data_IF_402866477558
#
_entry.id   IF_402866477558
#
_cell.length_a   1.000
_cell.length_b   1.000
_cell.length_c   1.000
_cell.angle_alpha   90.00
_cell.angle_beta   90.00
_cell.angle_gamma   90.00
#
_symmetry.space_group_name_H-M   'P 1'
#
loop_
_entity.id
_entity.type
_entity.pdbx_description
1 polymer ?
#
# COMPACT_ATOMS: atom_id res chain seq x y z
N UNK A 1 -19.89 37.92 -3.09
CA UNK A 1 -20.28 36.43 -3.08
C UNK A 1 -19.30 35.67 -3.86
N UNK A 2 -20.63 35.41 -4.83
CA UNK A 2 -20.58 34.64 -5.75
C UNK A 2 -18.91 34.40 -6.89
N UNK A 3 -18.68 35.61 -7.22
CA UNK A 3 -17.69 35.90 -7.64
C UNK A 3 -16.60 35.34 -7.33
N UNK A 4 -16.11 35.76 -5.74
CA UNK A 4 -15.40 35.16 -4.60
C UNK A 4 -15.37 33.40 -5.05
N UNK A 5 -16.36 32.80 -4.54
CA UNK A 5 -16.80 31.50 -4.71
C UNK A 5 -16.26 31.06 -6.16
N UNK A 6 -16.51 31.22 -7.48
CA UNK A 6 -16.04 31.25 -8.84
C UNK A 6 -14.70 30.89 -8.81
N UNK A 7 -13.70 32.59 -8.21
CA UNK A 7 -12.18 32.36 -8.50
C UNK A 7 -12.05 31.04 -7.37
N UNK A 8 -12.32 31.16 -6.28
CA UNK A 8 -11.60 30.04 -5.22
C UNK A 8 -11.94 28.25 -5.68
N UNK A 9 -12.93 28.22 -6.75
CA UNK A 9 -13.61 26.96 -7.01
C UNK A 9 -12.35 25.86 -7.59
N UNK A 10 -11.50 26.36 -8.50
CA UNK A 10 -11.00 25.92 -9.07
C UNK A 10 -9.46 25.19 -8.05
N UNK A 11 -8.66 25.98 -7.28
CA UNK A 11 -7.74 25.44 -5.78
C UNK A 11 -8.64 24.71 -4.97
N UNK A 12 -9.67 24.83 -4.52
CA UNK A 12 -10.51 23.70 -3.74
C UNK A 12 -10.62 22.74 -4.33
N UNK A 13 -11.02 22.39 -5.73
CA UNK A 13 -11.16 21.66 -6.16
C UNK A 13 -9.44 20.26 -6.30
N UNK A 14 -8.75 21.11 -6.93
CA UNK A 14 -7.24 20.49 -6.75
C UNK A 14 -6.79 19.89 -5.33
N UNK A 15 -7.52 20.98 -4.00
CA UNK A 15 -7.42 20.34 -2.85
C UNK A 15 -7.76 19.43 -2.29
N UNK A 16 -8.75 19.05 -2.73
CA UNK A 16 -10.11 17.67 -2.86
C UNK A 16 -9.77 16.74 -3.63
N UNK A 17 -9.01 17.02 -4.85
CA UNK A 17 -8.41 15.83 -5.31
C UNK A 17 -7.28 15.38 -4.85
N UNK A 18 -6.40 16.06 -3.98
CA UNK A 18 -4.97 16.08 -3.65
C UNK A 18 -5.48 15.29 -1.84
N UNK A 19 -6.41 15.62 -1.58
CA UNK A 19 -6.76 15.09 0.13
C UNK A 19 -7.28 13.57 -0.27
N UNK A 20 -7.69 13.49 -1.37
CA UNK A 20 -8.20 11.72 -1.43
C UNK A 20 -6.57 11.25 -1.49
N UNK A 21 -5.56 11.49 -2.13
CA UNK A 21 -4.37 10.87 -2.07
C UNK A 21 -3.73 10.75 -0.65
N UNK A 22 -4.29 11.58 -0.10
CA UNK A 22 -3.55 11.79 1.19
C UNK A 22 -4.11 10.96 2.40
N UNK A 23 -5.60 10.57 2.11
CA UNK A 23 -6.95 9.90 3.02
C UNK A 23 -6.36 8.45 2.62
N UNK A 24 -6.32 8.41 1.40
CA UNK A 24 -6.28 6.89 1.53
C UNK A 24 -4.61 6.15 1.99
N UNK A 25 -3.63 7.17 2.18
CA UNK A 25 -2.46 6.73 2.65
C UNK A 25 -2.34 6.58 3.92
N UNK A 26 -3.36 7.89 4.22
CA UNK A 26 -3.79 8.03 6.30
C UNK A 26 -3.99 6.69 6.65
N UNK A 27 -5.88 6.30 5.55
CA UNK A 27 -6.17 4.77 5.92
C UNK A 27 -5.46 3.97 5.89
N UNK A 28 -4.50 3.53 4.54
CA UNK A 28 -3.19 2.50 4.87
C UNK A 28 -2.12 2.39 6.34
N UNK A 29 -2.36 3.39 6.61
CA UNK A 29 -1.33 3.46 7.95
C UNK A 29 -2.29 2.85 9.28
N UNK A 30 -3.62 3.54 9.10
CA UNK A 30 -4.29 3.44 10.46
C UNK A 30 -4.58 4.78 10.81
N UNK A 31 -4.30 6.00 10.80
CA UNK A 31 -4.47 7.51 11.18
C UNK A 31 -5.56 8.04 10.27
N UNK A 32 -6.34 7.75 9.26
CA UNK A 32 -7.26 8.40 8.69
C UNK A 32 -8.59 8.11 9.63
N UNK A 33 -8.48 7.49 10.67
CA UNK A 33 -10.04 6.90 11.78
C UNK A 33 -9.84 8.60 12.41
N UNK A 34 -8.53 8.96 12.78
CA UNK A 34 -8.38 10.40 13.59
C UNK A 34 -9.81 11.68 12.69
N UNK A 35 -9.58 11.63 11.37
CA UNK A 35 -10.70 12.58 10.84
C UNK A 35 -11.92 12.21 10.43
N UNK A 36 -12.08 11.03 10.87
CA UNK A 36 -13.52 10.52 9.73
C UNK A 36 -14.17 10.00 10.81
N UNK A 37 -13.80 10.13 12.41
CA UNK A 37 -14.52 9.93 13.29
C UNK A 37 -15.16 8.32 13.58
N UNK A 38 -14.68 7.61 13.18
CA UNK A 38 -14.18 6.32 12.72
C UNK A 38 -13.22 5.37 13.91
N UNK A 39 -12.78 6.05 14.70
CA UNK A 39 -11.56 5.49 15.78
C UNK A 39 -12.46 5.18 17.21
N UNK A 40 -12.67 3.92 16.72
CA UNK A 40 -13.06 3.36 18.12
C UNK A 40 -11.78 1.91 18.33
N UNK A 41 -10.75 2.18 19.57
CA UNK A 41 -9.44 1.47 19.56
C UNK A 41 -10.48 0.01 20.04
N UNK A 42 -10.81 -0.95 19.21
CA UNK A 42 -10.80 -2.38 19.73
C UNK A 42 -12.33 -3.08 18.96
N UNK A 43 -12.58 -2.48 17.88
CA UNK A 43 -14.10 -2.75 17.13
C UNK A 43 -13.52 -2.95 15.77
N UNK A 44 -13.42 -3.88 14.96
CA UNK A 44 -13.43 -3.96 13.43
C UNK A 44 -14.55 -3.35 12.81
N UNK A 45 -14.88 -2.13 12.72
CA UNK A 45 -14.99 -1.27 11.82
C UNK A 45 -16.58 -0.79 12.39
N UNK A 46 -16.80 0.39 12.56
CA UNK A 46 -18.67 0.85 13.05
C UNK A 46 -19.07 0.64 11.66
N UNK A 47 -19.60 -0.30 11.81
CA UNK A 47 -21.32 -1.03 10.81
C UNK A 47 -21.77 0.67 10.21
N UNK A 48 -21.76 1.53 10.81
CA UNK A 48 -22.95 2.69 11.14
C UNK A 48 -22.44 4.23 9.93
N UNK A 49 -21.25 4.01 9.83
CA UNK A 49 -20.56 5.57 9.00
C UNK A 49 -19.51 4.92 7.99
N UNK A 50 -19.62 4.52 7.04
CA UNK A 50 -19.22 3.94 6.11
C UNK A 50 -18.53 4.71 5.20
N UNK A 51 -18.72 6.43 5.50
CA UNK A 51 -18.56 7.06 4.20
C UNK A 51 -17.19 8.11 4.58
N UNK A 52 -16.26 7.84 3.34
CA UNK A 52 -14.63 8.34 3.86
C UNK A 52 -14.98 9.98 3.66
N UNK A 53 -16.13 10.05 3.00
CA UNK A 53 -16.52 11.69 2.86
C UNK A 53 -16.30 13.20 3.58
N UNK A 54 -16.26 12.30 4.72
CA UNK A 54 -16.47 13.47 5.66
C UNK A 54 -14.99 14.00 6.21
N UNK A 55 -13.90 12.92 6.15
CA UNK A 55 -12.66 12.86 6.74
C UNK A 55 -11.79 13.93 5.58
N UNK A 56 -11.85 13.39 4.04
CA UNK A 56 -11.83 13.50 2.87
C UNK A 56 -12.07 15.39 2.62
N UNK A 57 -13.32 15.66 2.80
CA UNK A 57 -13.46 17.35 3.29
C UNK A 57 -13.00 17.63 4.47
N UNK A 58 -12.63 17.56 5.59
CA UNK A 58 -11.53 17.75 6.32
C UNK A 58 -10.29 18.39 5.84
N UNK A 59 -9.93 16.83 5.22
CA UNK A 59 -8.62 16.91 5.09
C UNK A 59 -8.21 18.44 3.63
N UNK A 60 -9.31 18.03 3.11
CA UNK A 60 -9.27 18.96 1.53
C UNK A 60 -9.44 20.25 2.20
N UNK A 61 -10.17 20.84 3.28
CA UNK A 61 -9.97 22.23 3.86
C UNK A 61 -8.64 22.40 4.52
N UNK A 62 -7.99 21.44 5.16
CA UNK A 62 -6.84 21.83 5.39
C UNK A 62 -5.83 21.79 4.49
N UNK A 63 -6.00 21.00 3.58
CA UNK A 63 -5.00 20.76 2.09
C UNK A 63 -5.11 22.11 1.20
N UNK A 64 -6.49 23.19 1.64
CA UNK A 64 -6.61 24.31 0.55
C UNK A 64 -6.01 25.10 1.33
N UNK A 65 -5.86 25.63 2.61
CA UNK A 65 -5.16 26.52 3.37
C UNK A 65 -3.77 26.14 3.30
N UNK A 66 -3.32 25.13 3.18
CA UNK A 66 -1.75 24.62 2.65
C UNK A 66 -1.55 25.11 1.73
N UNK A 67 -2.51 24.63 0.15
CA UNK A 67 -2.34 25.02 -0.80
C UNK A 67 -2.07 26.83 -1.03
N UNK A 68 -2.64 27.43 -0.14
CA UNK A 68 -2.23 28.78 -0.19
C UNK A 68 -1.08 29.27 -0.08
N UNK A 69 -0.59 28.84 1.08
CA UNK A 69 0.59 28.80 1.76
C UNK A 69 1.76 28.87 0.57
N UNK A 70 1.31 27.69 0.16
CA UNK A 70 2.40 26.88 -0.90
C UNK A 70 2.60 28.22 -2.06
N UNK A 71 1.44 28.51 -2.77
CA UNK A 71 0.87 29.69 -3.13
C UNK A 71 2.27 30.99 -3.05
N UNK A 72 2.06 31.38 -2.01
CA UNK A 72 2.40 32.56 -0.59
C UNK A 72 4.03 32.29 -1.72
N UNK A 73 4.56 30.84 -0.89
CA UNK A 73 5.86 30.96 -0.78
C UNK A 73 6.23 30.67 -2.30
N UNK A 74 6.24 29.87 -3.01
CA UNK A 74 6.42 29.83 -4.96
C UNK A 74 6.45 31.21 -5.21
N UNK A 75 5.31 31.91 -5.08
CA UNK A 75 5.36 33.42 -5.17
C UNK A 75 6.72 33.94 -5.22
N UNK A 76 6.82 34.28 -3.64
CA UNK A 76 8.75 34.22 -2.99
C UNK A 76 9.59 34.05 -3.57
N UNK A 77 10.02 32.91 -3.69
CA UNK A 77 11.09 32.43 -4.34
C UNK A 77 11.33 32.67 -5.50
N UNK A 78 10.19 32.79 -6.57
CA UNK A 78 10.45 33.19 -7.95
C UNK A 78 10.55 34.48 -7.65
N UNK A 79 10.49 35.50 -7.07
CA UNK A 79 10.81 36.97 -6.43
C UNK A 79 12.19 36.68 -6.39
N UNK A 80 12.58 35.59 -5.51
CA UNK A 80 14.28 35.65 -5.28
C UNK A 80 15.26 35.61 -7.03
N UNK A 81 14.37 35.06 -7.70
CA UNK A 81 15.39 34.84 -9.00
C UNK A 81 15.19 35.81 -9.87
N UNK A 82 14.55 37.21 -9.37
CA UNK A 82 13.91 38.15 -10.17
C UNK A 82 12.36 38.77 -10.35
N UNK A 83 12.51 40.13 -10.45
CA UNK A 83 10.89 41.31 -10.82
C UNK A 83 10.49 40.04 -12.20
N UNK A 84 10.95 39.46 -12.89
CA UNK A 84 10.14 38.83 -14.26
C UNK A 84 9.54 37.85 -14.24
N UNK A 85 10.49 37.35 -13.41
CA UNK A 85 9.89 35.45 -12.88
C UNK A 85 9.18 35.66 -11.45
N UNK A 86 9.25 36.80 -10.48
CA UNK A 86 8.19 36.76 -9.42
C UNK A 86 6.63 37.45 -10.28
N UNK A 87 6.91 38.02 -11.34
CA UNK A 87 5.32 38.24 -11.81
C UNK A 87 4.77 37.58 -12.30
N UNK A 88 5.77 36.68 -13.32
CA UNK A 88 5.39 35.49 -13.95
C UNK A 88 4.54 34.53 -12.75
N UNK A 89 5.47 34.41 -12.08
CA UNK A 89 5.02 33.13 -10.56
C UNK A 89 3.74 33.93 -10.16
N UNK A 90 3.28 35.14 -9.86
CA UNK A 90 1.81 35.55 -9.49
C UNK A 90 0.75 35.34 -10.66
N UNK A 91 1.27 35.34 -11.80
CA UNK A 91 0.28 35.19 -12.57
C UNK A 91 -0.58 33.85 -12.73
N UNK A 92 0.86 32.76 -12.70
CA UNK A 92 0.45 31.45 -13.06
C UNK A 92 -0.55 30.78 -11.59
N UNK A 93 0.03 31.69 -10.47
CA UNK A 93 -0.82 31.06 -9.23
C UNK A 93 -2.36 31.93 -9.24
N UNK A 94 -2.32 32.86 -9.67
CA UNK A 94 -3.84 33.37 -9.94
C UNK A 94 -4.73 32.83 -10.98
N UNK A 95 -3.71 32.72 -12.13
CA UNK A 95 -4.62 32.32 -13.42
C UNK A 95 -5.87 31.28 -13.40
N UNK A 96 -5.84 29.94 -12.58
CA UNK A 96 -6.66 29.05 -12.49
C UNK A 96 -8.37 29.80 -12.01
N UNK A 97 -8.00 30.96 -11.68
CA UNK A 97 -9.03 31.71 -10.45
C UNK A 97 -9.70 32.61 -11.85
N UNK A 98 -8.94 33.19 -12.42
CA UNK A 98 -9.49 33.80 -13.57
C UNK A 98 -10.23 33.71 -14.53
N UNK A 99 -9.21 31.82 -15.12
CA UNK A 99 -10.00 31.34 -15.92
C UNK A 99 -11.56 31.00 -15.58
N UNK A 100 -11.31 30.81 -14.55
CA UNK A 100 -12.58 29.73 -13.65
C UNK A 100 -14.10 31.28 -13.63
N UNK A 101 -13.43 32.38 -13.21
CA UNK A 101 -14.55 33.65 -13.41
C UNK A 101 -15.07 34.04 -15.33
N UNK A 102 -13.84 34.17 -15.92
CA UNK A 102 -14.34 33.63 -17.47
C UNK A 102 -15.21 32.62 -17.98
N UNK A 103 -15.29 31.80 -16.88
CA UNK A 103 -16.63 30.82 -17.47
C UNK A 103 -15.93 29.12 -18.16
N UNK A 104 -14.64 29.44 -17.59
CA UNK A 104 -13.74 28.26 -18.54
C UNK A 104 -13.49 27.29 -17.03
N UNK A 105 -14.17 26.56 -16.69
CA UNK A 105 -14.18 25.53 -15.65
C UNK A 105 -14.20 24.01 -15.68
N UNK A 106 -12.57 23.93 -16.21
CA UNK A 106 -12.72 22.12 -16.53
C UNK A 106 -13.33 21.09 -15.71
N UNK A 107 -13.78 20.13 -15.90
CA UNK A 107 -14.37 19.38 -15.56
C UNK A 107 -13.52 18.25 -14.56
N UNK A 108 -13.59 18.65 -13.69
CA UNK A 108 -12.34 17.91 -12.36
C UNK A 108 -12.60 16.50 -12.14
N UNK A 109 -13.98 15.99 -12.58
CA UNK A 109 -14.86 14.56 -12.25
C UNK A 109 -14.02 13.64 -12.53
N UNK A 110 -13.46 13.62 -13.60
CA UNK A 110 -12.48 12.45 -14.34
C UNK A 110 -11.15 11.93 -13.38
N UNK A 111 -10.76 13.13 -12.20
CA UNK A 111 -9.44 13.21 -11.45
C UNK A 111 -9.59 12.58 -10.34
N UNK A 112 -10.92 12.59 -9.88
CA UNK A 112 -11.18 12.30 -8.24
C UNK A 112 -11.61 10.38 -8.72
N UNK A 113 -10.90 9.83 -7.38
CA UNK A 113 -11.27 8.56 -7.37
C UNK A 113 -12.68 8.32 -7.51
N UNK A 114 -13.03 7.08 -8.16
CA UNK A 114 -14.17 6.33 -8.60
C UNK A 114 -15.00 5.99 -7.40
N UNK A 115 -13.54 4.98 -6.69
CA UNK A 115 -14.11 4.47 -5.20
C UNK A 115 -12.79 4.51 -4.09
N UNK A 116 -13.02 4.26 -3.24
CA UNK A 116 -12.37 5.07 -1.80
C UNK A 116 -12.19 3.37 -1.22
N UNK A 117 -10.49 2.86 -0.98
CA UNK A 117 -10.56 1.48 -0.60
C UNK A 117 -9.86 1.66 1.02
N UNK A 118 -11.11 0.48 1.83
CA UNK A 118 -10.17 0.75 3.19
C UNK A 118 -9.50 -0.61 3.42
N UNK A 119 -8.49 -0.24 4.03
CA UNK A 119 -7.29 -0.82 4.39
C UNK A 119 -5.77 -0.19 3.57
N UNK A 120 -5.16 -1.61 3.67
CA UNK A 120 -3.76 -1.20 3.58
C UNK A 120 -3.57 -2.14 1.88
N UNK A 121 -2.46 -1.33 1.16
CA UNK A 121 -2.07 -1.77 0.12
C UNK A 121 -2.49 -1.35 -1.49
N UNK A 122 -3.20 -0.01 -1.31
CA UNK A 122 -3.86 1.06 -2.05
C UNK A 122 -3.08 2.10 -1.82
N UNK A 123 -2.18 2.73 -2.54
CA UNK A 123 -1.10 4.20 -2.43
C UNK A 123 -2.31 4.99 -3.36
N UNK A 124 -3.88 4.97 -3.88
CA UNK A 124 -4.25 5.99 -4.52
C UNK A 124 -4.34 6.18 -5.94
N UNK A 125 -4.93 6.84 -6.71
CA UNK A 125 -5.64 7.06 -8.27
C UNK A 125 -3.67 7.77 -8.57
N UNK A 126 -3.39 7.40 -9.96
CA UNK A 126 -2.22 8.12 -10.44
C UNK A 126 -2.26 9.72 -10.46
N UNK A 127 -3.76 10.06 -10.46
CA UNK A 127 -3.75 11.95 -10.86
C UNK A 127 -3.94 12.38 -9.10
N UNK A 128 -4.35 11.73 -8.16
CA UNK A 128 -4.13 12.54 -6.53
C UNK A 128 -2.58 12.23 -6.29
N UNK A 129 -1.88 11.35 -6.61
CA UNK A 129 -0.41 11.21 -6.35
C UNK A 129 0.33 12.36 -7.13
N UNK A 130 -0.26 12.00 -8.59
CA UNK A 130 0.81 13.19 -9.25
C UNK A 130 0.36 14.70 -8.64
N UNK A 131 -0.76 14.95 -8.19
CA UNK A 131 -1.03 16.44 -7.68
C UNK A 131 0.23 16.68 -6.70
N UNK A 132 0.08 15.70 -5.58
CA UNK A 132 0.84 16.06 -4.05
C UNK A 132 2.18 16.12 -4.44
N UNK A 133 2.30 15.15 -5.51
CA UNK A 133 4.10 15.12 -6.25
C UNK A 133 4.48 16.49 -6.25
N UNK A 134 3.73 17.10 -7.11
CA UNK A 134 3.61 18.26 -7.32
C UNK A 134 3.87 19.65 -6.56
N UNK A 135 2.91 19.43 -6.05
CA UNK A 135 2.74 20.65 -4.92
C UNK A 135 4.33 20.05 -3.89
N UNK A 136 4.42 19.10 -3.71
CA UNK A 136 6.11 18.94 -2.65
C UNK A 136 7.10 19.23 -3.52
N UNK A 137 7.21 19.20 -4.87
CA UNK A 137 8.46 19.56 -5.97
C UNK A 137 8.14 21.03 -5.92
N UNK A 138 7.32 22.09 -5.90
CA UNK A 138 6.88 23.00 -6.16
C UNK A 138 7.03 23.86 -4.85
N UNK A 139 7.12 23.35 -3.46
CA UNK A 139 7.18 23.55 -2.16
C UNK A 139 8.95 23.10 -2.08
N UNK A 140 9.54 22.30 -2.64
CA UNK A 140 10.63 22.15 -2.23
C UNK A 140 11.69 23.37 -3.22
N UNK A 141 11.55 23.25 -4.72
CA UNK A 141 11.52 24.39 -5.35
C UNK A 141 11.84 25.93 -4.69
N UNK A 142 10.65 25.88 -3.87
CA UNK A 142 10.53 27.43 -3.03
C UNK A 142 10.89 27.83 -2.14
N UNK A 143 11.17 26.94 -1.37
CA UNK A 143 11.90 26.77 -0.26
C UNK A 143 13.21 26.77 -0.28
N UNK A 144 13.70 26.15 -0.88
CA UNK A 144 15.45 25.95 -1.25
C UNK A 144 16.10 27.14 -1.70
N UNK A 145 15.27 28.11 -3.12
CA UNK A 145 15.37 28.79 -3.55
C UNK A 145 15.49 30.16 -2.41
N UNK A 146 14.64 30.46 -1.93
CA UNK A 146 14.39 31.40 0.15
C UNK A 146 15.39 31.11 0.43
N UNK A 147 15.68 29.51 1.36
CA UNK A 147 17.15 29.21 1.60
C UNK A 147 18.44 29.91 1.34
N UNK A 148 18.81 29.30 -0.16
CA UNK A 148 19.84 29.51 -0.84
C UNK A 148 19.85 31.06 -0.67
N UNK A 149 18.95 32.19 -0.89
CA UNK A 149 19.30 33.57 -1.07
C UNK A 149 19.51 34.29 0.47
N UNK A 150 19.19 33.41 1.86
CA UNK A 150 20.03 33.82 2.46
C UNK A 150 21.48 33.39 2.98
N UNK A 151 21.81 32.82 2.59
CA UNK A 151 23.29 31.86 2.38
C UNK A 151 24.13 32.73 1.24
N UNK A 152 23.43 32.45 0.34
CA UNK A 152 24.26 33.61 -1.03
C UNK A 152 26.14 32.65 -1.29
N UNK A 153 25.75 31.57 -1.02
CA UNK A 153 27.31 30.91 -1.41
C UNK A 153 27.00 29.73 -1.91
N UNK A 154 28.56 29.41 -2.90
CA UNK A 154 28.08 27.98 -3.66
C UNK A 154 28.47 26.85 -2.65
N UNK A 155 28.77 27.07 -1.47
CA UNK A 155 29.12 26.16 -0.89
C UNK A 155 27.23 25.19 -0.24
N UNK A 156 27.03 26.49 -0.30
CA UNK A 156 25.01 25.50 0.05
C UNK A 156 24.66 24.80 -1.58
N UNK A 157 25.06 25.03 -2.59
CA UNK A 157 24.44 24.16 -3.90
C UNK A 157 25.33 22.97 -3.68
N UNK A 158 26.39 22.98 -3.19
CA UNK A 158 27.49 21.66 -2.81
C UNK A 158 27.13 20.51 -1.38
N UNK A 159 26.81 21.24 -0.77
CA UNK A 159 26.07 20.52 0.52
C UNK A 159 24.90 20.13 -0.05
N UNK A 160 23.74 20.45 -0.90
CA UNK A 160 22.23 20.21 -1.51
C UNK A 160 22.80 18.52 -2.48
N UNK A 161 24.43 18.97 -3.16
CA UNK A 161 24.45 17.73 -3.73
C UNK A 161 24.77 16.74 -3.75
N UNK A 162 25.43 17.13 -2.32
CA UNK A 162 25.81 15.46 -1.41
C UNK A 162 24.32 14.79 -0.91
N UNK A 163 23.45 15.52 -0.05
CA UNK A 163 22.13 15.35 -0.05
C UNK A 163 21.72 14.45 -1.17
N UNK A 164 21.74 15.22 -2.37
CA UNK A 164 20.95 14.69 -3.34
C UNK A 164 21.50 13.22 -3.79
N UNK A 165 22.84 13.35 -3.99
CA UNK A 165 23.58 11.92 -3.99
C UNK A 165 23.22 10.66 -3.12
N UNK A 166 23.06 10.57 -1.53
CA UNK A 166 22.62 10.19 -0.46
C UNK A 166 21.43 9.86 -0.86
N UNK A 167 20.38 10.54 -1.20
CA UNK A 167 18.85 10.41 -1.62
C UNK A 167 18.55 9.12 -2.63
N UNK A 168 20.01 9.57 -3.96
CA UNK A 168 19.81 7.76 -5.39
C UNK A 168 20.31 7.11 -4.34
N UNK A 169 21.09 6.46 -3.72
CA UNK A 169 21.45 5.21 -3.16
C UNK A 169 20.54 5.08 -2.07
N UNK A 170 19.28 5.29 -1.68
CA UNK A 170 18.44 5.28 -0.58
C UNK A 170 17.15 4.93 -2.05
N UNK A 171 17.37 5.41 -2.87
CA UNK A 171 16.29 4.89 -4.05
C UNK A 171 16.79 3.69 -4.76
N UNK A 172 18.01 3.56 -4.68
CA UNK A 172 18.30 2.07 -5.33
C UNK A 172 17.82 1.02 -4.23
N UNK A 173 18.56 1.16 -2.90
CA UNK A 173 18.32 0.26 -1.69
C UNK A 173 16.71 0.11 -1.81
N UNK A 174 15.69 0.73 -2.35
CA UNK A 174 14.18 0.45 -2.35
C UNK A 174 13.70 -0.35 -3.62
N UNK A 175 14.56 0.02 -4.85
CA UNK A 175 14.44 -0.99 -5.76
C UNK A 175 14.74 -2.12 -5.25
N UNK A 176 15.63 -2.53 -4.80
CA UNK A 176 15.82 -4.28 -3.88
C UNK A 176 15.12 -4.32 -3.41
N UNK A 177 14.31 -3.72 -2.36
CA UNK A 177 13.30 -4.00 -1.28
C UNK A 177 12.14 -4.26 -1.94
N UNK A 178 12.23 -2.95 -3.23
CA UNK A 178 10.50 -3.44 -3.78
C UNK A 178 10.62 -4.80 -4.33
N UNK A 179 11.81 -5.09 -5.74
CA UNK A 179 11.54 -6.12 -5.83
C UNK A 179 11.71 -7.87 -4.67
N UNK A 180 11.87 -7.46 -3.73
CA UNK A 180 12.06 -8.88 -2.37
C UNK A 180 10.58 -8.78 -2.22
N UNK A 181 9.86 -7.58 -1.49
CA UNK A 181 8.42 -7.70 -1.90
C UNK A 181 7.73 -7.66 -2.85
N UNK A 182 8.33 -8.26 -3.81
CA UNK A 182 6.71 -8.65 -5.17
C UNK A 182 7.82 -10.30 -4.97
N UNK A 183 8.65 -10.50 -4.81
CA UNK A 183 9.45 -12.09 -4.85
C UNK A 183 8.17 -12.58 -3.45
N UNK A 184 8.35 -12.00 -2.31
CA UNK A 184 7.88 -12.82 -1.26
C UNK A 184 6.36 -13.33 -1.53
N UNK A 185 5.27 -11.92 -2.42
CA UNK A 185 4.00 -12.10 -2.90
C UNK A 185 3.94 -12.83 -3.93
N UNK A 186 4.88 -13.14 -4.34
CA UNK A 186 4.69 -14.34 -5.52
C UNK A 186 4.87 -15.90 -5.12
N UNK A 187 5.64 -15.68 -4.21
CA UNK A 187 6.07 -17.11 -3.67
C UNK A 187 4.85 -17.55 -2.60
N UNK A 188 4.11 -16.35 -1.97
CA UNK A 188 3.07 -16.73 -1.28
C UNK A 188 1.78 -17.46 -2.24
N UNK A 189 1.67 -16.59 -3.16
CA UNK A 189 1.03 -17.22 -3.95
C UNK A 189 0.95 -18.91 -4.84
N UNK A 190 2.51 -18.83 -5.12
CA UNK A 190 2.57 -20.37 -5.28
C UNK A 190 2.53 -21.10 -4.16
N UNK A 191 2.95 -20.75 -3.24
CA UNK A 191 2.77 -22.06 -2.26
C UNK A 191 1.58 -21.90 -1.75
N UNK A 192 0.76 -21.19 -1.54
CA UNK A 192 -0.55 -21.25 -1.49
C UNK A 192 -1.17 -22.07 -2.18
N UNK A 193 -1.34 -22.09 -3.47
CA UNK A 193 -1.68 -22.97 -4.52
C UNK A 193 -1.02 -24.41 -4.86
N UNK A 194 0.02 -24.27 -4.14
CA UNK A 194 0.69 -25.75 -3.88
C UNK A 194 -0.26 -26.43 -2.97
N UNK A 195 -0.53 -25.77 -2.13
CA UNK A 195 -0.60 -25.88 -0.65
C UNK A 195 -2.70 -26.74 -1.04
N UNK A 196 -2.99 -25.97 -2.02
CA UNK A 196 -4.45 -26.05 -2.24
C UNK A 196 -4.37 -27.75 -3.05
N UNK A 197 -3.41 -27.57 -3.81
CA UNK A 197 -3.08 -28.77 -4.76
C UNK A 197 -3.30 -29.82 -3.68
N UNK A 198 -2.35 -30.09 -2.71
CA UNK A 198 -2.17 -30.67 -1.69
C UNK A 198 -3.46 -31.18 -0.64
N UNK A 199 -4.02 -29.87 -0.47
CA UNK A 199 -5.39 -30.23 0.23
C UNK A 199 -6.62 -31.21 -0.63
N UNK A 200 -6.55 -30.98 -2.24
CA UNK A 200 -7.70 -31.32 -2.82
C UNK A 200 -7.28 -33.16 -2.72
N UNK A 201 -5.76 -33.34 -3.04
CA UNK A 201 -4.81 -34.46 -3.18
C UNK A 201 -5.15 -35.38 -1.97
N UNK A 202 -5.24 -34.64 -0.76
CA UNK A 202 -5.50 -35.29 0.62
C UNK A 202 -7.13 -35.69 0.67
N UNK A 203 -8.14 -34.59 0.34
CA UNK A 203 -9.65 -34.80 0.64
C UNK A 203 -9.63 -36.27 -0.66
N UNK A 204 -9.34 -36.05 -1.73
CA UNK A 204 -9.69 -36.72 -2.75
C UNK A 204 -9.00 -38.86 -2.06
N UNK A 205 -8.37 -38.81 -1.83
CA UNK A 205 -7.77 -40.08 -1.43
C UNK A 205 -8.60 -40.19 -0.01
N UNK A 206 -9.21 -39.25 0.86
CA UNK A 206 -9.70 -39.49 2.57
C UNK A 206 -11.10 -39.74 2.01
N UNK A 207 -11.64 -39.57 1.19
CA UNK A 207 -13.32 -39.86 0.56
C UNK A 207 -12.95 -41.05 -0.03
N UNK A 208 -12.19 -41.93 -0.75
CA UNK A 208 -11.88 -42.85 -1.14
C UNK A 208 -11.76 -43.90 -0.17
N UNK A 209 -11.04 -43.32 0.83
CA UNK A 209 -11.21 -44.53 1.89
C UNK A 209 -12.32 -44.18 2.83
N UNK A 210 -12.97 -43.47 3.42
CA UNK A 210 -14.52 -43.18 3.81
C UNK A 210 -15.22 -44.20 3.18
N UNK A 211 -15.42 -43.81 1.43
CA UNK A 211 -16.45 -44.82 0.85
C UNK A 211 -16.23 -46.31 1.22
N UNK A 212 -14.92 -47.04 0.86
CA UNK A 212 -14.33 -47.90 1.45
C UNK A 212 -14.44 -48.47 2.57
N UNK A 213 -14.98 -47.56 3.56
CA UNK A 213 -14.56 -47.93 5.09
C UNK A 213 -16.31 -47.85 5.32
N UNK A 214 -17.40 -47.75 4.42
CA UNK A 214 -18.63 -48.11 5.11
C UNK A 214 -19.01 -49.26 4.25
N UNK A 215 -17.97 -49.90 3.29
CA UNK A 215 -18.64 -51.18 2.32
C UNK A 215 -18.23 -52.47 2.90
N UNK A 216 -16.75 -52.30 3.38
CA UNK A 216 -15.97 -53.71 3.52
C UNK A 216 -16.04 -53.09 5.44
N UNK A 217 -17.02 -54.87 5.67
CA UNK A 217 -17.20 -54.86 6.78
C UNK A 217 -16.27 -55.96 7.72
N UNK A 218 -14.99 -56.47 7.06
CA UNK A 218 -13.99 -56.92 7.60
C UNK A 218 -12.31 -56.27 8.24
N UNK A 219 -12.91 -55.19 8.67
CA UNK A 219 -11.79 -54.46 9.08
C UNK A 219 -11.30 -54.88 10.22
N UNK A 220 -10.25 -55.02 10.77
CA UNK A 220 -9.87 -55.37 12.31
C UNK A 220 -10.02 -54.30 13.33
N UNK A 221 -9.70 -54.08 14.40
CA UNK A 221 -9.68 -53.05 15.19
C UNK A 221 -9.11 -51.98 14.98
N UNK A 222 -7.59 -52.08 14.26
CA UNK A 222 -6.64 -51.09 14.18
C UNK A 222 -7.02 -50.63 12.75
N UNK A 223 -8.01 -51.50 12.16
CA UNK A 223 -8.50 -50.58 10.22
C UNK A 223 -9.59 -49.66 10.78
N UNK A 224 -10.33 -50.50 11.75
CA UNK A 224 -11.73 -49.45 11.87
C UNK A 224 -11.26 -48.33 13.00
N UNK A 225 -9.91 -48.39 13.44
CA UNK A 225 -9.37 -46.92 14.04
C UNK A 225 -8.97 -45.82 13.05
N UNK A 226 -8.59 -46.04 11.75
CA UNK A 226 -7.86 -45.63 10.80
C UNK A 226 -9.20 -44.90 9.80
N UNK A 227 -10.42 -45.81 9.76
CA UNK A 227 -11.84 -45.89 9.12
C UNK A 227 -12.57 -44.61 9.79
N UNK A 228 -12.18 -44.36 10.96
CA UNK A 228 -12.88 -43.44 12.19
C UNK A 228 -12.10 -41.84 11.89
N UNK A 229 -10.70 -41.89 11.97
CA UNK A 229 -9.75 -41.41 11.55
C UNK A 229 -9.89 -40.37 10.06
N UNK A 230 -10.25 -41.08 9.44
CA UNK A 230 -10.46 -40.74 8.38
C UNK A 230 -11.88 -40.04 8.11
N UNK A 231 -13.11 -40.28 8.52
CA UNK A 231 -14.50 -39.65 8.85
C UNK A 231 -13.84 -38.54 8.83
N UNK A 232 -13.17 -38.33 10.07
CA UNK A 232 -12.69 -36.72 10.69
C UNK A 232 -11.80 -36.24 10.08
N UNK A 233 -10.70 -36.43 8.86
CA UNK A 233 -10.36 -36.22 8.01
C UNK A 233 -10.99 -35.31 6.92
N UNK A 234 -12.03 -35.87 6.60
CA UNK A 234 -12.57 -35.61 5.27
C UNK A 234 -13.24 -34.55 5.80
N UNK A 235 -14.16 -34.39 6.92
CA UNK A 235 -15.11 -33.79 7.40
C UNK A 235 -14.63 -32.29 7.49
N UNK A 236 -13.32 -32.61 8.39
CA UNK A 236 -12.19 -31.11 8.50
C UNK A 236 -12.16 -30.02 7.08
N UNK A 237 -11.06 -31.49 6.39
CA UNK A 237 -11.14 -31.35 5.24
C UNK A 237 -12.22 -30.31 4.18
N UNK A 238 -13.18 -30.83 4.14
CA UNK A 238 -14.84 -30.59 3.24
C UNK A 238 -14.89 -29.06 3.76
N UNK A 239 -14.38 -28.73 5.14
CA UNK A 239 -14.76 -26.99 5.47
C UNK A 239 -13.78 -26.30 4.81
N UNK A 240 -12.07 -26.88 5.36
CA UNK A 240 -11.23 -25.95 5.19
C UNK A 240 -10.53 -26.06 3.32
N UNK A 241 -10.98 -26.77 2.44
CA UNK A 241 -10.85 -26.83 1.21
C UNK A 241 -11.86 -25.53 0.37
N UNK A 242 -12.58 -24.81 1.65
CA UNK A 242 -13.25 -23.98 0.28
C UNK A 242 -12.78 -22.15 0.41
N UNK A 243 -11.69 -22.17 1.00
CA UNK A 243 -11.03 -20.55 0.32
C UNK A 243 -9.49 -20.58 -0.13
N UNK A 244 -9.18 -20.21 -0.99
CA UNK A 244 -8.27 -19.68 -2.08
C UNK A 244 -7.64 -18.58 -1.39
N UNK A 245 -8.08 -17.97 0.04
CA UNK A 245 -7.47 -16.86 0.45
C UNK A 245 -6.37 -17.51 1.45
N UNK A 246 -5.20 -16.87 1.17
CA UNK A 246 -3.79 -16.99 2.08
C UNK A 246 -4.05 -16.87 3.08
N UNK A 247 -4.72 -15.73 3.34
CA UNK A 247 -4.74 -15.04 5.12
C UNK A 247 -5.29 -15.79 5.63
N UNK A 248 -6.82 -16.38 5.00
CA UNK A 248 -7.44 -17.80 5.98
C UNK A 248 -6.84 -18.95 5.92
N UNK A 249 -6.71 -19.42 4.96
CA UNK A 249 -5.36 -20.95 4.81
C UNK A 249 -4.16 -21.11 5.46
N UNK A 250 -3.80 -20.11 6.44
CA UNK A 250 -2.76 -19.99 6.90
C UNK A 250 -2.91 -20.62 8.57
N UNK A 251 -4.69 -21.00 8.33
CA UNK A 251 -5.20 -21.43 10.15
C UNK A 251 -6.02 -22.28 9.83
N UNK A 252 -5.65 -23.72 8.68
CA UNK A 252 -6.67 -24.24 8.62
C UNK A 252 -5.76 -26.02 8.74
N UNK A 253 -4.87 -25.50 9.80
CA UNK A 253 -3.70 -27.13 9.66
C UNK A 253 -4.41 -28.19 10.67
N UNK A 254 -5.45 -28.07 11.30
CA UNK A 254 -5.72 -28.87 12.43
C UNK A 254 -6.20 -29.67 12.07
N UNK A 255 -6.41 -30.52 10.92
CA UNK A 255 -6.64 -31.60 10.14
C UNK A 255 -5.22 -32.54 10.27
N UNK A 256 -4.02 -31.81 10.69
CA UNK A 256 -3.56 -33.03 10.02
C UNK A 256 -2.79 -33.29 11.62
N UNK A 257 -3.76 -33.23 12.75
CA UNK A 257 -3.23 -33.65 13.97
C UNK A 257 -4.58 -34.95 13.96
N UNK A 258 -5.46 -35.16 12.90
CA UNK A 258 -6.33 -36.48 12.94
C UNK A 258 -5.88 -37.38 11.64
N UNK A 259 -4.49 -37.32 11.33
CA UNK A 259 -3.91 -38.07 10.36
C UNK A 259 -3.22 -39.41 11.25
N UNK A 260 -3.63 -40.69 10.69
CA UNK A 260 -3.29 -42.07 11.18
C UNK A 260 -1.28 -41.82 11.45
N UNK A 261 -1.02 -42.60 12.88
CA UNK A 261 0.53 -42.59 12.44
C UNK A 261 1.18 -43.48 11.60
N UNK A 262 2.34 -43.43 11.01
CA UNK A 262 2.99 -44.27 9.89
C UNK A 262 2.60 -45.87 9.88
N UNK A 263 2.79 -46.26 11.21
CA UNK A 263 2.27 -47.85 11.25
C UNK A 263 0.73 -48.32 10.27
N UNK A 264 0.06 -47.53 10.69
CA UNK A 264 -1.40 -47.40 10.43
C UNK A 264 -1.02 -47.13 8.98
N UNK A 265 -0.43 -45.79 8.55
CA UNK A 265 -0.53 -45.40 7.03
C UNK A 265 -0.08 -46.79 6.14
N UNK A 266 1.07 -47.38 6.37
CA UNK A 266 1.72 -48.40 6.13
C UNK A 266 0.63 -49.76 5.88
N UNK A 267 -0.01 -50.17 6.87
CA UNK A 267 -1.04 -51.18 7.20
C UNK A 267 -1.95 -51.17 6.03
N UNK A 268 -2.58 -49.71 5.97
CA UNK A 268 -3.43 -49.12 5.15
C UNK A 268 -3.35 -49.53 3.78
N UNK A 269 -1.92 -49.04 3.15
CA UNK A 269 -1.68 -48.80 1.65
C UNK A 269 -1.83 -50.19 1.62
N UNK A 270 -0.82 -51.13 2.21
CA UNK A 270 -0.47 -52.94 1.88
C UNK A 270 -1.85 -53.41 2.10
N UNK A 271 -2.65 -53.14 3.03
CA UNK A 271 -4.01 -54.03 2.70
C UNK A 271 -4.76 -53.57 1.41
N UNK A 272 -4.72 -52.34 1.15
CA UNK A 272 -5.65 -52.21 -0.51
C UNK A 272 -4.49 -52.36 -1.32
N UNK A 273 -3.53 -51.64 -1.33
CA UNK A 273 -2.36 -52.02 -2.66
C UNK A 273 -2.08 -53.60 -3.11
N UNK A 274 -2.04 -54.51 -2.13
CA UNK A 274 -1.62 -56.20 -2.11
C UNK A 274 -2.80 -56.80 -2.87
N UNK A 275 -4.01 -56.53 -2.86
CA UNK A 275 -4.67 -57.80 -2.68
C UNK A 275 -5.44 -56.90 -5.03
N UNK A 276 -5.04 -57.93 -5.48
CA UNK A 276 -5.33 -58.39 -7.04
C UNK A 276 -6.70 -57.22 -7.45
N UNK A 277 -7.56 -57.59 -6.63
CA UNK A 277 -8.66 -57.16 -7.23
C UNK A 277 -8.80 -55.78 -6.52
N UNK A 278 -8.10 -54.93 -5.89
CA UNK A 278 -8.13 -53.46 -5.71
C UNK A 278 -7.03 -52.88 -6.23
N UNK A 279 -5.88 -53.36 -7.12
CA UNK A 279 -4.93 -52.84 -7.20
C UNK A 279 -5.36 -51.39 -8.25
N UNK A 280 -6.73 -51.58 -8.69
CA UNK A 280 -6.89 -49.70 -9.74
C UNK A 280 -7.12 -48.96 -8.59
N UNK A 281 -7.71 -49.06 -7.41
CA UNK A 281 -7.84 -47.65 -6.44
C UNK A 281 -6.94 -47.26 -5.89
N UNK A 282 -5.50 -47.50 -6.18
CA UNK A 282 -4.07 -47.10 -5.61
C UNK A 282 -3.42 -46.55 -6.65
N UNK A 283 -3.51 -45.07 -6.89
CA UNK A 283 -3.55 -44.29 -7.46
C UNK A 283 -1.67 -43.74 -7.04
N UNK A 284 -1.06 -43.59 -8.17
CA UNK A 284 0.07 -42.64 -8.38
C UNK A 284 -0.02 -41.31 -7.47
N UNK A 285 0.74 -40.83 -6.57
CA UNK A 285 1.61 -39.10 -6.51
C UNK A 285 1.95 -38.57 -7.52
N UNK A 286 0.90 -37.56 -7.83
CA UNK A 286 0.96 -36.94 -9.13
C UNK A 286 2.80 -36.29 -8.54
N UNK A 287 3.44 -35.56 -10.13
CA UNK A 287 4.53 -35.57 -10.08
C UNK A 287 4.65 -34.23 -8.88
N UNK A 288 4.25 -33.39 -9.43
CA UNK A 288 4.37 -31.75 -8.54
C UNK A 288 3.94 -32.03 -6.84
N UNK A 289 3.45 -33.07 -6.41
CA UNK A 289 3.39 -33.11 -5.47
C UNK A 289 4.54 -34.20 -4.53
N UNK A 290 5.33 -34.86 -5.12
CA UNK A 290 6.34 -35.64 -4.69
C UNK A 290 7.30 -35.15 -4.17
N UNK A 291 7.72 -35.61 -2.87
CA UNK A 291 8.80 -35.69 -2.00
C UNK A 291 10.22 -35.92 -2.52
N UNK A 292 10.16 -36.90 -3.13
CA UNK A 292 11.23 -37.27 -3.19
C UNK A 292 11.53 -38.14 -4.77
N UNK A 293 12.42 -38.63 -5.60
CA UNK A 293 12.08 -39.46 -6.61
C UNK A 293 11.59 -40.84 -6.50
N UNK A 294 11.76 -41.27 -5.83
CA UNK A 294 11.67 -42.65 -4.74
C UNK A 294 9.91 -43.15 -5.10
N UNK A 295 9.46 -42.06 -4.75
CA UNK A 295 8.02 -42.18 -5.45
C UNK A 295 7.23 -42.12 -6.72
N UNK A 296 8.91 -42.26 -7.56
CA UNK A 296 7.93 -41.86 -8.99
C UNK A 296 7.46 -43.33 -9.26
N UNK A 297 6.00 -43.77 -9.87
CA UNK A 297 5.42 -45.10 -10.17
C UNK A 297 5.13 -45.87 -8.67
N UNK A 298 5.41 -45.35 -7.44
CA UNK A 298 4.69 -45.74 -6.67
C UNK A 298 3.60 -45.57 -6.22
N UNK A 299 2.51 -46.74 -5.93
CA UNK A 299 1.16 -46.77 -5.68
C UNK A 299 0.77 -46.55 -5.02
N UNK A 300 0.33 -45.24 -3.96
CA UNK A 300 -0.31 -45.50 -2.52
C UNK A 300 -1.73 -45.53 -2.76
N UNK A 301 -2.56 -45.89 -1.65
CA UNK A 301 -4.29 -45.96 -1.34
C UNK A 301 -4.22 -44.43 -0.71
N UNK A 302 -3.83 -44.40 0.72
CA UNK A 302 -3.30 -42.76 1.56
C UNK A 302 -2.07 -42.03 1.07
N UNK A 303 -1.97 -40.92 1.70
CA UNK A 303 -0.55 -40.08 1.27
C UNK A 303 0.10 -40.60 2.46
N UNK A 304 1.57 -40.49 2.61
CA UNK A 304 2.43 -41.29 3.45
C UNK A 304 2.66 -40.30 4.25
N UNK A 305 3.35 -40.33 5.75
CA UNK A 305 3.10 -39.61 6.41
C UNK A 305 4.53 -38.42 6.68
N UNK A 306 5.41 -38.62 5.63
CA UNK A 306 6.41 -37.69 4.62
C UNK A 306 5.59 -36.75 4.00
N UNK A 307 4.02 -36.46 3.79
CA UNK A 307 3.53 -35.44 2.80
C UNK A 307 2.53 -34.67 3.84
N UNK A 308 2.21 -35.51 4.89
CA UNK A 308 1.91 -34.66 5.99
C UNK A 308 3.06 -33.97 6.71
N UNK A 309 3.82 -33.79 7.01
CA UNK A 309 5.16 -33.26 7.45
C UNK A 309 5.82 -32.17 6.54
N UNK A 310 5.70 -32.32 5.30
CA UNK A 310 5.82 -31.44 3.91
C UNK A 310 4.62 -30.45 4.08
N UNK A 311 3.50 -30.83 4.67
CA UNK A 311 1.86 -29.78 4.65
C UNK A 311 2.31 -28.72 5.40
N UNK A 312 2.80 -30.15 6.54
CA UNK A 312 2.73 -28.64 8.08
C UNK A 312 4.17 -27.67 7.59
N UNK A 313 5.31 -27.84 7.25
CA UNK A 313 6.22 -26.91 6.35
C UNK A 313 5.51 -25.77 5.87
N UNK A 314 4.21 -26.34 4.88
CA UNK A 314 4.07 -25.47 3.87
C UNK A 314 3.15 -24.30 4.10
N UNK A 315 2.04 -24.59 5.78
CA UNK A 315 1.41 -24.12 6.10
C UNK A 315 2.51 -22.77 7.07
N UNK A 316 3.32 -23.29 8.22
CA UNK A 316 4.54 -22.57 8.35
C UNK A 316 4.99 -21.46 7.36
N UNK A 317 5.76 -22.09 6.18
CA UNK A 317 5.98 -21.03 5.35
C UNK A 317 4.69 -19.94 4.89
N UNK A 318 4.07 -20.31 4.56
CA UNK A 318 2.55 -19.98 4.16
C UNK A 318 2.33 -18.65 5.10
N UNK A 319 2.01 -19.43 6.08
CA UNK A 319 1.86 -18.03 7.65
C UNK A 319 2.99 -17.14 7.69
N UNK A 320 4.41 -17.42 7.58
CA UNK A 320 5.72 -16.16 7.36
C UNK A 320 5.33 -15.14 6.21
N UNK A 321 5.25 -15.97 5.01
CA UNK A 321 4.88 -15.31 3.71
C UNK A 321 3.48 -13.61 4.03
N UNK A 322 2.66 -14.66 4.69
CA UNK A 322 1.30 -13.81 4.68
C UNK A 322 1.76 -12.68 5.73
N UNK A 323 2.85 -12.96 6.80
CA UNK A 323 2.94 -11.90 7.69
C UNK A 323 4.27 -10.97 6.84
N UNK A 324 4.92 -11.14 5.98
CA UNK A 324 5.75 -10.30 5.41
C UNK A 324 5.10 -9.76 4.19
N UNK A 325 4.21 -9.94 3.41
CA UNK A 325 3.22 -9.70 2.54
C UNK A 325 2.40 -8.72 3.01
N UNK A 326 2.09 -8.69 4.36
CA UNK A 326 1.23 -7.64 5.19
C UNK A 326 1.85 -6.70 5.49
N UNK A 327 2.89 -7.28 6.25
CA UNK A 327 3.91 -5.89 6.79
C UNK A 327 4.23 -5.10 5.30
N UNK A 328 4.58 -5.66 4.20
CA UNK A 328 5.21 -5.05 2.90
C UNK A 328 3.77 -4.12 2.69
N UNK A 329 2.59 -4.23 2.86
CA UNK A 329 1.17 -3.71 2.14
C UNK A 329 1.32 -2.21 3.04
N UNK A 330 1.51 -2.69 4.37
CA UNK A 330 1.34 -1.27 5.30
C UNK A 330 2.67 -0.24 5.05
N UNK A 331 3.80 -0.72 4.52
CA UNK A 331 5.22 -0.24 4.05
C UNK A 331 4.37 0.27 2.92
N UNK A 332 3.36 -0.04 2.05
CA UNK A 332 3.37 0.98 0.62
C UNK A 332 2.75 1.99 1.21
N UNK A 333 1.80 2.46 1.85
CA UNK A 333 1.38 3.82 2.07
C UNK A 333 2.25 4.61 2.65
N UNK A 334 3.25 4.13 3.19
CA UNK A 334 4.45 4.88 3.80
C UNK A 334 5.53 4.80 2.37
N UNK A 335 5.41 4.30 2.15
CA UNK A 335 6.15 5.14 0.43
C UNK A 335 6.05 6.17 -0.40
N UNK A 336 4.55 6.12 -0.03
CA UNK A 336 3.99 7.51 -0.57
C UNK A 336 4.17 8.45 0.26
N UNK A 337 4.92 8.69 1.65
CA UNK A 337 5.07 10.01 2.14
C UNK A 337 6.79 10.05 1.85
N UNK A 338 7.42 9.10 1.47
CA UNK A 338 8.57 9.12 1.13
C UNK A 338 9.26 9.54 -0.41
N UNK A 339 7.97 9.15 -1.37
CA UNK A 339 7.77 9.75 -3.02
C UNK A 339 7.74 11.13 -2.28
N UNK A 340 6.39 11.89 -1.65
CA UNK A 340 6.40 13.19 -1.37
C UNK A 340 7.85 13.64 -1.08
N UNK A 341 8.69 13.33 -0.06
CA UNK A 341 10.20 14.02 0.69
C UNK A 341 10.71 13.65 -0.95
N UNK A 342 10.67 12.82 -1.76
CA UNK A 342 11.89 12.96 -2.89
C UNK A 342 12.06 13.87 -3.33
N UNK A 343 10.28 14.13 -3.83
CA UNK A 343 9.77 15.07 -5.10
C UNK A 343 10.06 16.35 -4.44
N UNK A 344 9.81 16.76 -2.96
CA UNK A 344 10.25 18.14 -2.57
C UNK A 344 11.62 18.13 -2.59
N UNK A 345 12.55 17.08 -2.40
CA UNK A 345 14.10 17.26 -2.58
C UNK A 345 14.45 17.29 -4.18
N UNK A 346 13.69 16.88 -4.81
CA UNK A 346 13.56 17.03 -6.61
C UNK A 346 13.65 18.60 -6.85
N UNK A 347 12.40 18.98 -6.38
CA UNK A 347 12.01 20.32 -6.23
C UNK A 347 13.02 21.69 -5.88
N UNK A 348 14.36 20.90 -4.88
CA UNK A 348 15.36 21.86 -4.46
C UNK A 348 16.58 21.09 -5.52
N UNK A 349 16.75 20.91 -6.09
CA UNK A 349 17.67 20.59 -6.96
C UNK A 349 17.57 21.37 -8.47
N UNK A 350 16.31 21.44 -8.42
CA UNK A 350 15.59 22.19 -9.50
C UNK A 350 16.28 23.46 -9.47
N UNK A 351 15.83 24.29 -7.73
CA UNK A 351 15.89 25.32 -7.31
C UNK A 351 17.50 25.51 -7.77
N UNK A 352 18.45 24.87 -7.17
CA UNK A 352 20.00 24.66 -7.19
C UNK A 352 20.38 25.21 -8.56
N UNK A 353 19.72 24.32 -9.94
CA UNK A 353 19.93 24.51 -11.13
C UNK A 353 19.20 25.80 -11.55
N UNK A 354 17.88 26.71 -11.32
CA UNK A 354 17.55 27.63 -11.64
C UNK A 354 18.29 28.63 -10.77
N UNK A 355 19.44 28.74 -9.48
CA UNK A 355 20.51 29.87 -9.30
C UNK A 355 21.28 29.70 -9.75
N UNK A 356 21.77 28.41 -10.89
CA UNK A 356 23.27 28.59 -11.64
C UNK A 356 22.90 28.78 -12.80
N UNK A 357 21.76 29.52 -13.53
CA UNK A 357 21.39 29.67 -14.64
C UNK A 357 21.89 31.65 -14.81
N UNK A 358 21.27 31.76 -13.11
CA UNK A 358 20.76 33.53 -12.76
C UNK A 358 22.14 33.95 -12.45
N UNK A 359 22.91 32.78 -12.09
CA UNK A 359 24.38 34.01 -11.17
C UNK A 359 23.98 33.90 -9.60
N UNK A 360 24.65 33.18 -8.71
CA UNK A 360 24.64 33.93 -7.04
C UNK A 360 24.37 35.14 -6.54
N UNK A 361 25.67 35.78 -7.36
CA UNK A 361 25.58 37.24 -6.98
C UNK A 361 24.05 38.12 -7.65
N UNK A 362 23.70 37.59 -8.37
CA UNK A 362 22.24 38.80 -9.38
C UNK A 362 21.11 38.47 -8.52
N UNK A 363 21.07 37.45 -7.26
CA UNK A 363 19.77 37.39 -6.36
C UNK A 363 19.56 38.81 -5.94
N UNK A 364 18.11 39.09 -6.15
CA UNK A 364 17.46 40.16 -5.96
C UNK A 364 16.07 40.11 -4.88
N UNK A 365 16.45 39.86 -2.96
CA UNK A 365 15.41 40.37 -2.76
C UNK A 365 14.48 40.91 -2.58
N UNK A 366 13.82 41.81 -3.72
CA UNK A 366 12.87 43.08 -3.44
C UNK A 366 11.67 42.44 -3.71
N UNK A 367 11.11 41.79 -2.70
CA UNK A 367 9.72 41.24 -2.69
C UNK A 367 8.65 42.81 -2.50
N UNK A 368 7.53 42.23 -3.54
CA UNK A 368 6.41 43.01 -3.07
C UNK A 368 5.55 42.45 -1.30
N UNK A 369 5.38 41.36 -1.63
CA UNK A 369 5.31 40.93 -0.17
C UNK A 369 5.84 41.05 0.68
N UNK A 370 6.77 41.60 1.35
CA UNK A 370 7.67 42.69 2.37
C UNK A 370 7.46 44.22 2.24
N UNK A 371 6.62 44.70 1.20
CA UNK A 371 5.95 45.86 0.96
C UNK A 371 5.01 45.48 1.58
N UNK A 372 3.95 44.77 1.12
CA UNK A 372 2.59 44.38 1.26
C UNK A 372 2.60 44.29 2.70
N UNK A 373 3.29 43.42 3.40
CA UNK A 373 3.35 42.59 4.83
C UNK A 373 4.01 43.84 5.23
N UNK A 374 4.62 45.41 5.11
CA UNK A 374 5.19 46.40 5.80
C UNK A 374 4.36 47.40 5.59
N UNK A 375 3.37 47.59 4.94
CA UNK A 375 2.26 48.52 4.29
C UNK A 375 0.90 47.89 5.04
N UNK A 376 0.39 46.84 5.45
CA UNK A 376 -0.61 46.20 6.49
C UNK A 376 0.33 46.02 7.99
N UNK A 377 1.59 45.56 8.55
CA UNK A 377 2.02 46.35 9.56
C UNK A 377 2.18 48.00 9.85
N UNK A 378 2.24 48.74 8.84
CA UNK A 378 2.15 50.09 8.90
C UNK A 378 1.22 50.11 9.62
N UNK A 379 -0.51 49.99 8.56
CA UNK A 379 -1.76 50.07 8.74
C UNK A 379 -2.40 49.76 10.56
N UNK A 380 -1.67 48.49 10.50
CA UNK A 380 -2.42 47.91 11.43
C UNK A 380 -2.01 48.75 12.70
N UNK A 381 -0.63 48.75 13.07
CA UNK A 381 0.38 49.45 14.31
C UNK A 381 -0.48 50.95 14.03
N UNK A 382 -0.54 51.81 12.99
CA UNK A 382 -1.05 53.19 12.79
C UNK A 382 -2.55 52.39 13.30
N UNK A 383 -3.71 51.67 13.27
CA UNK A 383 -5.41 51.59 13.97
C UNK A 383 -4.80 51.39 15.49
N UNK A 384 -3.97 51.19 16.18
CA UNK A 384 -3.25 50.68 17.22
C UNK A 384 -2.94 51.69 18.09
N UNK A 385 -2.06 52.95 17.45
CA UNK A 385 -2.00 53.89 17.70
C UNK A 385 -2.86 54.90 17.86
N UNK A 386 -4.22 54.93 16.97
CA UNK A 386 -5.24 55.79 17.25
C UNK A 386 -6.38 55.27 17.95
N UNK A 387 -6.22 54.21 18.32
CA UNK A 387 -7.38 53.70 19.42
C UNK A 387 -6.89 53.95 21.06
N UNK A 388 -5.37 54.35 20.80
CA UNK A 388 -4.62 54.95 22.39
C UNK A 388 -4.75 56.11 22.64
N UNK A 389 -5.19 56.44 21.46
CA UNK A 389 -5.28 58.22 22.32
C UNK A 389 -6.82 58.84 21.86
#
# INVERSE_FOLDING_TARGET
MQWLYLFIKPYYWISFIASYGVAQNLEGIGWFGYFNDIYEPGIPYPLLNLSPVAGVKIISLFFFMFLVLVGLVFVRGAYVLGRKPGTAGLLIVLFPGFLSLAGFAPSWWLLIPEDFNLGSGYIGGFWNSGINFLIAFVLGWSIILIFANFFKSPKFKHGYDHLWCMLSLVGCMYLVVDSQAKFDRDQMVDTNKLLGDYLRFYKDRYQDLKESCLTDTSFSAAENAVCKSAVKVYSILSINSVGDEPELRRYGDSWLQSLPGPDAIARINAYFCSRANNSGACHETPTHLMINSQEFGSKDYIPLTAHGERVRKLYEKLGRLVDKVKLSREHENLKYFLFCIISFLAGGKAATASLSIIGEGNMKSRSWLLRAMRVIFFKWWFLIKLRAC
#
